data_IF_158466594347
#
_entry.id   IF_158466594347
#
_cell.length_a   1.000
_cell.length_b   1.000
_cell.length_c   1.000
_cell.angle_alpha   90.00
_cell.angle_beta   90.00
_cell.angle_gamma   90.00
#
_symmetry.space_group_name_H-M   'P 1'
#
loop_
_entity.id
_entity.type
_entity.pdbx_description
1 polymer ?
#
# COMPACT_ATOMS: atom_id res chain seq x y z
N UNK A 1 -27.74 -0.25 65.36
CA UNK A 1 -27.20 0.03 64.47
C UNK A 1 -26.18 -0.68 63.81
N UNK A 2 -26.95 -1.20 63.23
CA UNK A 2 -26.77 -2.87 61.64
C UNK A 2 -25.83 -2.46 60.63
N UNK A 3 -25.13 -2.78 60.29
CA UNK A 3 -24.72 -3.08 58.99
C UNK A 3 -25.13 -2.48 58.08
N UNK A 4 -23.75 -1.81 57.30
CA UNK A 4 -23.72 -1.10 55.68
C UNK A 4 -22.55 -1.27 55.21
N UNK A 5 -21.85 -2.01 55.81
CA UNK A 5 -20.26 -1.91 55.08
C UNK A 5 -19.65 -3.00 53.92
N UNK A 6 -20.96 -3.97 53.84
CA UNK A 6 -20.53 -5.13 52.99
C UNK A 6 -20.78 -4.46 51.15
N UNK A 7 -21.57 -3.60 51.17
CA UNK A 7 -22.13 -3.69 49.84
C UNK A 7 -21.03 -3.00 49.05
N UNK A 8 -20.27 -2.18 49.29
CA UNK A 8 -20.01 -1.00 47.81
C UNK A 8 -18.48 -1.54 47.44
N UNK A 9 -17.91 -2.72 47.87
CA UNK A 9 -16.91 -3.20 46.99
C UNK A 9 -16.82 -3.92 46.11
N UNK A 10 -18.33 -4.44 45.53
CA UNK A 10 -18.29 -5.55 44.78
C UNK A 10 -18.42 -4.89 43.28
N UNK A 11 -18.68 -3.70 42.94
CA UNK A 11 -19.35 -2.77 41.89
C UNK A 11 -17.57 -2.48 41.18
N UNK A 12 -16.76 -1.65 42.15
CA UNK A 12 -15.30 -1.66 41.76
C UNK A 12 -14.97 -2.71 40.72
N UNK A 13 -15.10 -3.63 41.12
CA UNK A 13 -14.36 -4.83 40.63
C UNK A 13 -14.55 -5.24 39.15
N UNK A 14 -16.05 -4.68 38.46
CA UNK A 14 -16.44 -4.87 37.62
C UNK A 14 -16.36 -4.09 36.43
N UNK A 15 -15.83 -2.41 37.17
CA UNK A 15 -15.46 -1.44 35.97
C UNK A 15 -13.87 -1.44 35.76
N UNK A 16 -13.16 -2.31 36.85
CA UNK A 16 -11.84 -2.47 36.89
C UNK A 16 -11.08 -3.36 35.79
N UNK A 17 -12.22 -4.44 35.70
CA UNK A 17 -11.65 -5.26 34.64
C UNK A 17 -11.30 -5.15 32.88
N UNK A 18 -11.97 -4.17 32.10
CA UNK A 18 -11.79 -4.38 31.45
C UNK A 18 -10.45 -3.19 31.02
N UNK A 19 -9.65 -2.61 32.43
CA UNK A 19 -8.55 -2.03 32.04
C UNK A 19 -6.97 -3.46 32.52
N UNK A 20 -7.67 -4.28 33.38
CA UNK A 20 -6.53 -5.44 33.40
C UNK A 20 -7.06 -6.18 32.23
N UNK A 21 -7.78 -6.36 31.13
CA UNK A 21 -8.59 -7.24 30.50
C UNK A 21 -7.74 -6.31 29.02
N UNK A 22 -6.76 -5.73 28.70
CA UNK A 22 -5.84 -4.91 27.85
C UNK A 22 -4.90 -5.96 28.50
N UNK A 23 -4.69 -7.12 27.73
CA UNK A 23 -3.47 -7.81 27.50
C UNK A 23 -2.74 -7.27 26.88
N UNK A 24 -1.24 -7.46 26.88
CA UNK A 24 -0.31 -6.93 26.04
C UNK A 24 -0.38 -7.58 24.61
N UNK A 25 -1.74 -7.22 24.11
CA UNK A 25 -2.08 -7.60 22.38
C UNK A 25 -1.08 -6.88 21.88
N UNK A 26 -0.84 -7.24 20.39
CA UNK A 26 -0.19 -6.36 19.31
C UNK A 26 -1.29 -5.63 19.05
N UNK A 27 -0.61 -4.08 18.96
CA UNK A 27 -1.28 -2.95 18.70
C UNK A 27 -1.64 -3.09 17.08
N UNK A 28 -3.07 -2.68 16.56
CA UNK A 28 -3.37 -2.40 15.18
C UNK A 28 -2.33 -1.70 14.70
N UNK A 29 -1.47 -1.99 13.71
CA UNK A 29 -0.77 -1.24 12.76
C UNK A 29 -1.51 0.05 12.51
N UNK A 30 -1.07 1.48 12.34
CA UNK A 30 -2.20 2.40 11.96
C UNK A 30 -1.71 2.49 10.42
N UNK A 31 -2.56 2.59 9.64
CA UNK A 31 -2.58 2.77 8.24
C UNK A 31 -1.97 4.23 7.96
N UNK A 32 -0.61 4.28 7.05
CA UNK A 32 0.95 5.12 6.51
C UNK A 32 0.31 6.39 6.85
N UNK A 33 -0.54 7.20 6.83
CA UNK A 33 -1.39 8.52 6.63
C UNK A 33 -2.09 8.75 8.44
N UNK A 34 -1.93 7.53 9.12
CA UNK A 34 -2.81 7.94 10.56
C UNK A 34 -4.08 7.49 10.02
N UNK A 35 -4.95 7.30 11.70
CA UNK A 35 -6.09 6.22 11.50
C UNK A 35 -7.60 7.51 11.52
N UNK A 36 -6.72 8.85 11.54
CA UNK A 36 -8.16 10.30 11.01
C UNK A 36 -8.78 10.36 11.98
N UNK A 37 -9.85 11.23 12.24
CA UNK A 37 -10.85 11.78 13.12
C UNK A 37 -11.90 10.83 13.01
N UNK A 38 -12.08 10.10 12.17
CA UNK A 38 -13.26 9.13 12.27
C UNK A 38 -12.98 7.66 11.55
N UNK A 39 -14.00 7.02 11.90
CA UNK A 39 -14.04 5.40 11.36
C UNK A 39 -13.92 5.63 9.85
N UNK A 40 -14.56 6.79 9.61
CA UNK A 40 -14.64 6.51 7.55
C UNK A 40 -13.53 7.24 6.67
N UNK A 41 -12.33 8.10 7.77
CA UNK A 41 -11.36 8.45 7.19
C UNK A 41 -10.18 7.60 7.80
N UNK A 42 -9.93 6.32 8.74
CA UNK A 42 -9.89 5.20 8.72
C UNK A 42 -9.08 4.33 8.06
N UNK A 43 -10.98 4.23 6.87
CA UNK A 43 -11.11 3.10 6.07
C UNK A 43 -10.29 3.89 4.65
N UNK A 44 -10.42 5.12 4.58
CA UNK A 44 -10.20 5.48 3.77
C UNK A 44 -8.58 5.70 3.40
N UNK A 45 -8.17 5.86 4.50
CA UNK A 45 -6.26 5.44 4.28
C UNK A 45 -6.13 4.48 4.55
N UNK A 46 -6.47 3.21 4.84
CA UNK A 46 -6.29 2.13 4.56
C UNK A 46 -6.30 1.72 3.21
N UNK A 47 -7.54 2.17 2.76
CA UNK A 47 -7.71 2.29 1.45
C UNK A 47 -6.76 2.46 0.39
N UNK A 48 -6.01 3.91 0.60
CA UNK A 48 -5.09 4.61 -0.08
C UNK A 48 -4.32 3.53 0.32
N UNK A 49 -2.99 2.97 1.40
CA UNK A 49 -2.29 1.98 1.38
C UNK A 49 -1.85 1.09 0.05
N UNK A 50 -3.97 0.38 0.07
CA UNK A 50 -4.29 -0.63 0.03
C UNK A 50 -3.65 -0.07 -1.92
N UNK A 51 -3.91 1.18 -2.61
CA UNK A 51 -4.47 0.86 -3.85
C UNK A 51 -3.05 1.83 -4.32
N UNK A 52 -2.26 2.53 -3.33
CA UNK A 52 -0.83 2.58 -3.63
C UNK A 52 -0.04 1.62 -4.10
N UNK A 53 0.08 0.07 -3.27
CA UNK A 53 0.30 -1.12 -3.00
C UNK A 53 0.19 -2.10 -4.29
N UNK A 54 -1.07 -1.46 -5.36
CA UNK A 54 -1.82 -2.14 -6.46
C UNK A 54 -1.32 -1.35 -7.74
N UNK A 55 -0.99 0.07 -7.45
CA UNK A 55 -0.05 1.24 -8.25
C UNK A 55 1.57 0.64 -8.34
N UNK A 56 2.37 0.15 -7.11
CA UNK A 56 3.31 -0.21 -7.67
C UNK A 56 3.25 -1.43 -8.29
N UNK A 57 2.42 -2.63 -8.19
CA UNK A 57 2.75 -3.76 -8.24
C UNK A 57 2.26 -3.26 -10.43
N UNK A 58 1.60 -2.66 -10.65
CA UNK A 58 1.12 -2.20 -11.89
C UNK A 58 2.14 -1.72 -12.67
N UNK A 59 3.03 -0.68 -12.22
CA UNK A 59 4.10 0.02 -12.82
C UNK A 59 4.95 -1.23 -12.49
N UNK A 60 5.51 -1.85 -11.90
CA UNK A 60 6.31 -3.45 -11.61
C UNK A 60 6.10 -3.90 -13.34
N UNK A 61 4.63 -4.47 -13.28
CA UNK A 61 4.76 -5.37 -14.74
C UNK A 61 4.47 -4.37 -15.97
N UNK A 62 4.23 -2.89 -15.86
CA UNK A 62 5.04 -2.20 -17.15
C UNK A 62 6.52 -2.56 -17.55
N UNK A 63 7.06 -2.16 -16.45
CA UNK A 63 8.42 -2.29 -16.32
C UNK A 63 8.92 -3.59 -16.83
N UNK A 64 8.55 -4.52 -16.16
CA UNK A 64 8.52 -6.06 -17.14
C UNK A 64 8.66 -6.32 -18.70
N UNK A 65 7.17 -5.64 -18.71
CA UNK A 65 6.48 -5.49 -20.50
C UNK A 65 7.60 -4.97 -21.15
N UNK A 66 7.88 -3.98 -20.84
CA UNK A 66 9.37 -2.87 -21.32
C UNK A 66 10.70 -4.02 -21.56
N UNK A 67 11.41 -4.29 -20.52
CA UNK A 67 12.03 -4.69 -20.25
C UNK A 67 12.08 -6.59 -21.29
N UNK A 68 10.92 -7.13 -21.43
CA UNK A 68 11.05 -8.01 -22.05
C UNK A 68 11.08 -7.97 -23.41
N UNK A 69 10.48 -6.84 -24.02
CA UNK A 69 10.35 -6.28 -25.19
C UNK A 69 11.76 -5.79 -25.75
N UNK A 70 12.70 -5.45 -24.84
CA UNK A 70 14.22 -4.65 -25.07
C UNK A 70 15.11 -6.18 -25.43
N UNK A 71 14.52 -6.91 -24.32
CA UNK A 71 15.29 -8.24 -24.49
C UNK A 71 15.48 -8.69 -25.76
N UNK A 72 14.29 -9.03 -26.29
CA UNK A 72 13.64 -9.45 -27.63
C UNK A 72 14.60 -9.09 -28.57
N UNK A 73 14.45 -7.70 -28.83
CA UNK A 73 15.33 -6.86 -30.10
C UNK A 73 16.85 -6.77 -29.47
N UNK A 74 17.23 -6.64 -27.95
CA UNK A 74 18.64 -7.10 -28.26
C UNK A 74 19.10 -8.82 -28.78
N UNK A 75 18.08 -9.63 -28.79
CA UNK A 75 18.35 -11.00 -29.30
C UNK A 75 18.31 -10.99 -31.00
N UNK A 76 17.55 -10.14 -31.14
CA UNK A 76 17.36 -10.00 -32.87
C UNK A 76 19.09 -9.83 -33.13
N UNK A 77 19.71 -8.66 -32.48
CA UNK A 77 20.49 -7.63 -33.11
C UNK A 77 21.49 -8.72 -32.85
N UNK A 78 21.66 -9.96 -32.31
CA UNK A 78 22.78 -10.71 -32.78
C UNK A 78 22.44 -11.58 -33.28
N UNK A 79 21.34 -12.00 -33.56
CA UNK A 79 20.78 -12.69 -35.13
C UNK A 79 21.33 -12.28 -36.19
N UNK A 80 21.50 -11.20 -36.27
CA UNK A 80 21.83 -9.88 -37.39
C UNK A 80 20.90 -9.45 -37.80
N UNK A 81 19.30 -9.73 -37.46
CA UNK A 81 18.30 -9.05 -37.84
C UNK A 81 17.82 -7.76 -38.17
N UNK A 82 18.20 -7.32 -36.18
CA UNK A 82 18.01 -5.95 -36.74
C UNK A 82 19.25 -4.92 -35.99
N UNK A 83 19.05 -3.87 -35.84
CA UNK A 83 20.16 -2.67 -35.30
C UNK A 83 20.23 -2.40 -34.18
N UNK A 84 21.48 -2.30 -33.75
CA UNK A 84 21.56 -1.61 -32.39
C UNK A 84 20.45 -0.10 -32.21
N UNK A 85 20.38 0.80 -33.01
CA UNK A 85 19.19 1.70 -33.30
C UNK A 85 17.78 1.61 -33.08
N UNK A 86 17.66 0.16 -33.22
CA UNK A 86 16.06 -0.19 -33.13
C UNK A 86 16.09 -0.65 -31.40
N UNK A 87 17.08 -1.00 -31.05
CA UNK A 87 17.00 -0.93 -29.34
C UNK A 87 16.53 0.08 -28.78
N UNK A 88 17.84 1.32 -29.28
CA UNK A 88 17.82 2.91 -28.71
C UNK A 88 16.17 3.17 -29.05
N UNK A 89 15.62 3.05 -30.19
CA UNK A 89 13.93 3.66 -30.12
C UNK A 89 13.45 3.05 -29.19
N UNK A 90 13.50 1.31 -29.41
CA UNK A 90 12.61 0.34 -27.94
C UNK A 90 12.71 1.29 -26.84
N UNK A 91 13.93 1.22 -26.50
CA UNK A 91 14.14 1.90 -24.91
C UNK A 91 13.45 3.20 -25.16
N UNK A 92 13.80 4.05 -25.79
CA UNK A 92 13.19 5.70 -26.32
C UNK A 92 11.51 5.39 -25.55
N UNK A 93 10.44 4.60 -26.67
CA UNK A 93 9.00 4.03 -26.08
C UNK A 93 9.25 3.93 -24.97
N UNK A 94 9.36 2.96 -24.49
CA UNK A 94 9.58 2.22 -23.22
C UNK A 94 9.51 3.09 -22.64
N UNK A 95 10.79 4.02 -22.31
CA UNK A 95 10.93 4.99 -20.83
C UNK A 95 9.34 6.22 -21.18
N UNK A 96 8.82 6.19 -22.30
CA UNK A 96 7.83 7.02 -22.33
C UNK A 96 6.64 6.25 -22.01
N UNK A 97 6.25 5.19 -22.83
CA UNK A 97 5.05 4.58 -22.16
C UNK A 97 5.10 4.08 -20.07
N UNK A 98 6.62 4.04 -19.78
CA UNK A 98 6.36 4.21 -18.49
C UNK A 98 6.14 5.66 -17.81
N UNK A 99 6.91 6.59 -18.47
CA UNK A 99 6.31 7.80 -17.96
C UNK A 99 5.29 8.22 -18.05
N UNK A 100 4.06 7.71 -18.82
CA UNK A 100 2.60 7.72 -18.82
C UNK A 100 2.07 6.86 -17.89
N UNK A 101 2.06 5.82 -17.81
CA UNK A 101 2.35 5.08 -16.75
C UNK A 101 2.22 5.55 -15.32
N UNK A 102 3.73 5.91 -15.20
CA UNK A 102 3.91 6.68 -13.00
C UNK A 102 3.13 7.80 -13.43
N UNK A 103 2.68 8.77 -14.31
CA UNK A 103 1.71 9.98 -14.20
C UNK A 103 0.72 9.42 -13.78
N UNK A 104 -0.09 8.82 -14.42
CA UNK A 104 -1.44 8.24 -14.58
C UNK A 104 -1.72 7.46 -13.30
N UNK A 105 -0.47 6.92 -12.81
CA UNK A 105 -0.59 7.04 -11.13
C UNK A 105 -0.39 7.28 -10.15
N UNK A 106 0.52 8.29 -10.06
CA UNK A 106 0.32 8.99 -9.64
C UNK A 106 -0.91 10.26 -9.16
N UNK A 107 -1.34 10.50 -10.44
CA UNK A 107 -2.52 11.33 -10.37
C UNK A 107 -3.98 10.75 -10.12
N UNK A 108 -3.53 9.42 -10.72
CA UNK A 108 -4.75 8.63 -9.34
C UNK A 108 -4.68 8.82 -7.98
N UNK A 109 -3.56 8.85 -7.64
CA UNK A 109 -3.68 8.63 -5.85
C UNK A 109 -3.39 9.85 -5.54
N UNK A 110 -3.33 10.99 -6.10
CA UNK A 110 -3.53 12.18 -5.85
C UNK A 110 -5.57 12.35 -5.78
N UNK A 111 -6.03 11.81 -6.09
CA UNK A 111 -8.35 12.07 -5.92
C UNK A 111 -7.70 10.86 -4.87
N UNK A 112 -7.32 10.36 -4.70
CA UNK A 112 -7.47 9.40 -3.12
C UNK A 112 -6.93 9.87 -1.56
#
# INVERSE_FOLDING_TARGET
MSRNLKMKSTVAGFVALPQLASAALPQAQNPTRGAGTNILQTIQNWGFDGFMLIGLIVLGVMFLGVAWHAFGVYHDIHDGKKKWRDLGSTAAVGAGILGVGIFLVTQATGIL
#
